data_IF_934113872086
#
_entry.id   IF_934113872086
#
_cell.length_a   1.000
_cell.length_b   1.000
_cell.length_c   1.000
_cell.angle_alpha   90.00
_cell.angle_beta   90.00
_cell.angle_gamma   90.00
#
_symmetry.space_group_name_H-M   'P 1'
#
loop_
_entity.id
_entity.type
_entity.pdbx_description
1 polymer ?
#
# COMPACT_ATOMS: atom_id res chain seq x y z
N UNK A 1 8.66 -21.17 12.12
CA UNK A 1 9.91 -20.47 11.45
C UNK A 1 9.69 -19.21 10.26
N UNK A 2 9.16 -19.55 9.51
CA UNK A 2 8.50 -18.64 8.12
C UNK A 2 7.97 -17.16 8.84
N UNK A 3 7.24 -17.58 9.85
CA UNK A 3 6.07 -16.34 9.65
C UNK A 3 7.19 -15.44 10.71
N UNK A 4 7.85 -15.93 11.90
CA UNK A 4 8.76 -15.05 12.60
C UNK A 4 9.37 -14.26 11.93
N UNK A 5 10.55 -14.67 10.34
CA UNK A 5 11.19 -14.37 9.78
C UNK A 5 10.60 -13.20 9.22
N UNK A 6 9.23 -13.76 8.85
CA UNK A 6 7.81 -12.46 7.70
C UNK A 6 7.88 -11.42 8.67
N UNK A 7 7.56 -11.66 10.15
CA UNK A 7 7.17 -10.11 10.92
C UNK A 7 8.85 -9.92 11.30
N UNK A 8 10.17 -9.97 11.61
CA UNK A 8 10.84 -9.60 12.00
C UNK A 8 11.44 -8.82 10.47
N UNK A 9 11.22 -9.13 9.04
CA UNK A 9 11.40 -8.13 8.12
C UNK A 9 10.56 -7.33 7.74
N UNK A 10 8.98 -7.80 8.35
CA UNK A 10 8.24 -6.22 7.95
C UNK A 10 8.12 -5.17 9.59
N UNK A 11 8.94 -5.89 10.51
CA UNK A 11 9.18 -5.08 11.77
C UNK A 11 10.41 -4.15 11.56
N UNK A 12 11.54 -4.86 10.87
CA UNK A 12 12.87 -3.83 10.69
C UNK A 12 12.42 -2.53 9.83
N UNK A 13 11.17 -3.79 8.45
CA UNK A 13 11.09 -2.38 7.00
C UNK A 13 10.50 -0.95 7.82
N UNK A 14 9.37 -1.37 8.97
CA UNK A 14 8.78 -0.76 9.87
C UNK A 14 9.74 0.66 10.22
N UNK A 15 11.04 0.06 10.94
CA UNK A 15 11.71 0.62 11.26
C UNK A 15 12.59 1.37 10.37
N UNK A 16 13.48 1.12 9.38
CA UNK A 16 13.93 1.99 8.23
C UNK A 16 13.17 2.67 7.84
N UNK A 17 11.82 2.58 7.38
CA UNK A 17 10.78 3.28 6.29
C UNK A 17 10.31 4.54 7.32
N UNK A 18 10.10 4.39 8.75
CA UNK A 18 9.76 5.74 8.95
C UNK A 18 10.63 6.94 9.30
N UNK A 19 11.74 6.77 9.55
CA UNK A 19 12.87 7.72 9.80
C UNK A 19 13.32 8.33 8.35
N UNK A 20 12.78 7.12 7.33
CA UNK A 20 13.01 7.42 6.09
C UNK A 20 12.04 8.86 5.51
N UNK A 21 10.96 8.04 5.88
CA UNK A 21 9.98 9.47 5.27
C UNK A 21 9.91 10.75 5.92
N UNK A 22 9.97 10.40 7.50
CA UNK A 22 10.29 11.65 8.15
C UNK A 22 11.54 12.41 7.39
N UNK A 23 12.91 11.95 7.17
CA UNK A 23 13.75 12.73 6.59
C UNK A 23 13.85 13.19 5.76
N UNK A 24 12.96 12.43 4.30
CA UNK A 24 13.06 12.89 3.17
C UNK A 24 11.39 12.65 2.41
N UNK A 25 10.70 12.55 2.98
CA UNK A 25 9.04 12.73 3.13
C UNK A 25 9.06 14.46 2.71
N UNK A 26 8.12 15.01 1.79
CA UNK A 26 7.56 15.51 1.78
C UNK A 26 6.27 16.07 2.56
N UNK A 27 6.45 16.91 3.57
CA UNK A 27 4.82 16.99 4.17
C UNK A 27 3.30 17.25 3.01
N UNK A 28 2.74 16.57 2.67
CA UNK A 28 1.59 16.36 2.08
C UNK A 28 0.82 17.68 2.60
N UNK A 29 0.39 18.18 1.84
CA UNK A 29 -0.60 19.13 2.27
C UNK A 29 -1.91 18.41 2.14
N UNK A 30 -3.14 18.91 3.03
CA UNK A 30 -4.41 18.14 3.14
C UNK A 30 -4.90 18.29 1.65
N UNK A 31 -4.51 19.20 1.03
CA UNK A 31 -5.34 19.25 -0.62
C UNK A 31 -4.64 17.90 -1.43
N UNK A 32 -3.48 17.73 -1.41
CA UNK A 32 -2.66 16.33 -1.90
C UNK A 32 -2.84 15.24 -1.23
N UNK A 33 -3.37 15.03 -0.34
CA UNK A 33 -3.28 13.75 0.79
C UNK A 33 -4.74 13.50 0.00
N UNK A 34 -5.81 14.69 0.01
CA UNK A 34 -7.63 14.38 -0.08
C UNK A 34 -7.58 14.11 -2.08
N UNK A 35 -6.74 15.49 -2.77
CA UNK A 35 -6.61 14.93 -4.35
C UNK A 35 -6.35 12.96 -3.91
N UNK A 36 -5.51 12.56 -3.78
CA UNK A 36 -4.79 11.05 -4.15
C UNK A 36 -5.99 10.12 -3.50
N UNK A 37 -6.66 10.30 -2.41
CA UNK A 37 -7.41 9.82 -1.67
C UNK A 37 -8.93 9.36 -2.62
N UNK A 38 -9.58 10.35 -3.55
CA UNK A 38 -10.47 10.26 -4.00
C UNK A 38 -10.24 9.04 -5.03
N UNK A 39 -8.68 8.94 -5.61
CA UNK A 39 -8.63 7.78 -6.67
C UNK A 39 -8.38 6.84 -5.73
N UNK A 40 -8.13 6.50 -4.81
CA UNK A 40 -8.10 5.20 -3.77
C UNK A 40 -9.01 4.22 -4.20
N UNK A 41 -10.49 4.70 -3.76
CA UNK A 41 -11.44 4.02 -4.49
C UNK A 41 -11.99 3.41 -5.55
N UNK A 42 -12.11 4.18 -6.61
CA UNK A 42 -12.41 3.91 -7.94
C UNK A 42 -11.30 2.92 -8.20
N UNK A 43 -10.16 3.40 -7.95
CA UNK A 43 -8.56 1.98 -8.28
C UNK A 43 -9.02 1.00 -7.70
N UNK A 44 -9.40 0.91 -6.22
CA UNK A 44 -9.62 -0.07 -5.48
C UNK A 44 -10.63 -1.64 -6.08
N UNK A 45 -11.76 -0.43 -6.73
CA UNK A 45 -12.98 -1.46 -7.08
C UNK A 45 -12.75 -1.68 -9.04
N UNK A 46 -11.61 -1.57 -9.33
CA UNK A 46 -11.27 -1.48 -10.40
C UNK A 46 -10.54 -2.93 -10.27
N UNK A 47 -9.39 -2.75 -9.35
CA UNK A 47 -8.63 -3.98 -9.20
C UNK A 47 -9.62 -5.39 -8.69
N UNK A 48 -10.40 -5.18 -7.87
CA UNK A 48 -11.62 -6.30 -7.72
C UNK A 48 -12.12 -6.68 -8.73
N UNK A 49 -12.48 -5.58 -9.58
CA UNK A 49 -13.29 -6.13 -10.75
C UNK A 49 -12.34 -6.71 -11.53
N UNK A 50 -11.14 -6.50 -11.97
CA UNK A 50 -10.51 -7.21 -12.48
C UNK A 50 -9.55 -8.92 -11.65
N UNK A 51 -9.76 -8.77 -10.52
CA UNK A 51 -9.45 -9.69 -9.65
C UNK A 51 -10.88 -10.92 -9.41
N UNK A 52 -11.81 -10.35 -9.85
CA UNK A 52 -12.79 -11.49 -9.83
C UNK A 52 -12.53 -11.55 -11.30
N UNK A 53 -12.91 -11.17 -12.37
CA UNK A 53 -12.84 -11.31 -13.79
C UNK A 53 -11.66 -12.93 -13.72
N UNK A 54 -10.44 -12.67 -13.01
CA UNK A 54 -9.14 -13.48 -13.37
C UNK A 54 -9.57 -14.78 -12.77
N UNK A 55 -10.09 -14.24 -11.40
CA UNK A 55 -10.49 -15.83 -10.62
C UNK A 55 -12.11 -16.48 -11.54
N UNK A 56 -12.44 -16.17 -12.27
CA UNK A 56 -14.05 -16.49 -13.21
C UNK A 56 -13.28 -17.28 -14.25
N UNK A 57 -12.31 -16.44 -15.24
CA UNK A 57 -12.03 -17.13 -16.22
C UNK A 57 -10.34 -17.31 -16.29
N UNK A 58 -9.48 -16.77 -15.44
CA UNK A 58 -8.22 -17.53 -15.26
C UNK A 58 -7.79 -19.23 -15.25
N UNK A 59 -7.16 -19.80 -15.70
CA UNK A 59 -6.96 -21.07 -15.67
C UNK A 59 -7.11 -21.73 -13.97
#
# INVERSE_FOLDING_TARGET
MVLLKILGILFLALLIAIPLLERFGKEQSPEQTQAMSRWILPLVMLLALLQLIFYLIGP
#
